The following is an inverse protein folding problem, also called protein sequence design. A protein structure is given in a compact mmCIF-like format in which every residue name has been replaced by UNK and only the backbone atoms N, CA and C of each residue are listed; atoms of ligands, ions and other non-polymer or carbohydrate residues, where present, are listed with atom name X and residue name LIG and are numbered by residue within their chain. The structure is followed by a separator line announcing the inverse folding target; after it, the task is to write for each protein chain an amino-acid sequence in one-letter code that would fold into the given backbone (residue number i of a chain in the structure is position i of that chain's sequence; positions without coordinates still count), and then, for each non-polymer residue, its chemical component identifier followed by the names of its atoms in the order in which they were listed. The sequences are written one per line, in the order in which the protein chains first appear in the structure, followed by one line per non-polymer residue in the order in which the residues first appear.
data_IF_044860773271
#
_entry.id   IF_044860773271
#
_cell.length_a   1.000
_cell.length_b   1.000
_cell.length_c   1.000
_cell.angle_alpha   90.00
_cell.angle_beta   90.00
_cell.angle_gamma   90.00
#
_symmetry.space_group_name_H-M   'P 1'
#
loop_
_entity.id
_entity.type
_entity.pdbx_description
1 polymer ?
#
# COMPACT_ATOMS: atom_id res chain seq x y z
N UNK A 1 -20.06 -4.07 32.82
CA UNK A 1 -18.39 -4.26 32.46
C UNK A 1 -17.92 -4.39 30.81
N UNK A 2 -18.91 -4.45 29.98
CA UNK A 2 -18.58 -4.61 28.65
C UNK A 2 -18.48 -3.13 28.26
N UNK A 3 -18.54 -2.35 28.57
CA UNK A 3 -18.38 -0.69 27.60
C UNK A 3 -17.05 -0.94 27.65
N UNK A 4 -16.09 -1.22 28.54
CA UNK A 4 -14.68 -0.70 28.52
C UNK A 4 -14.11 -1.34 27.36
N UNK A 5 -14.49 -2.37 27.17
CA UNK A 5 -13.55 -3.50 26.11
C UNK A 5 -13.42 -3.11 24.11
N UNK A 6 -14.78 -1.90 24.09
CA UNK A 6 -15.02 -1.78 23.18
C UNK A 6 -13.98 0.03 22.94
N UNK A 7 -13.83 0.30 24.01
CA UNK A 7 -12.99 1.64 23.86
C UNK A 7 -12.03 2.11 23.76
N UNK A 8 -11.48 0.34 23.74
CA UNK A 8 -9.21 0.30 23.34
C UNK A 8 -9.26 0.18 22.21
N UNK A 9 -10.53 -0.54 21.31
CA UNK A 9 -10.64 -0.81 20.05
C UNK A 9 -10.86 0.25 19.32
N UNK A 10 -11.63 1.07 19.63
CA UNK A 10 -11.94 2.43 19.23
C UNK A 10 -10.55 3.46 18.79
N UNK A 11 -10.03 3.33 20.17
CA UNK A 11 -8.61 4.07 19.86
C UNK A 11 -7.84 3.17 19.13
N UNK A 12 -7.77 1.87 19.04
CA UNK A 12 -6.69 1.80 18.22
C UNK A 12 -6.90 1.68 16.75
N UNK A 13 -8.43 1.53 16.07
CA UNK A 13 -8.76 1.90 14.56
C UNK A 13 -8.75 3.85 14.66
N UNK A 14 -9.01 4.04 15.39
CA UNK A 14 -8.91 5.89 15.60
C UNK A 14 -7.57 5.85 14.93
N UNK A 15 -6.51 5.36 15.87
CA UNK A 15 -4.92 5.66 15.87
C UNK A 15 -4.40 5.10 14.50
N UNK A 16 -4.88 3.86 13.60
CA UNK A 16 -4.39 3.19 12.65
C UNK A 16 -5.33 4.56 11.38
N UNK A 17 -6.22 4.63 11.43
CA UNK A 17 -7.05 5.46 10.30
C UNK A 17 -7.02 7.06 10.30
N UNK A 18 -6.86 7.64 11.61
CA UNK A 18 -6.91 9.04 11.70
C UNK A 18 -5.32 9.83 11.75
N UNK A 19 -4.46 8.91 12.60
CA UNK A 19 -3.26 9.67 12.83
C UNK A 19 -3.25 10.43 13.72
N UNK A 20 -3.78 9.83 15.06
CA UNK A 20 -3.35 11.08 16.37
C UNK A 20 -2.08 11.41 15.95
N UNK A 21 -1.95 12.35 16.12
CA UNK A 21 -0.38 13.62 15.74
C UNK A 21 1.01 13.03 16.87
N UNK A 22 1.41 12.78 16.45
CA UNK A 22 2.87 12.37 17.08
C UNK A 22 3.08 13.47 17.75
N UNK A 23 2.86 13.60 18.76
CA UNK A 23 3.52 14.93 20.03
C UNK A 23 4.91 14.63 19.63
N UNK A 24 5.97 15.52 19.38
CA UNK A 24 6.88 15.86 19.40
C UNK A 24 7.71 14.62 20.10
N UNK A 25 8.86 14.09 19.69
CA UNK A 25 9.78 13.12 20.36
C UNK A 25 10.75 14.47 20.11
N UNK A 26 10.84 15.26 21.46
CA UNK A 26 12.38 15.96 21.53
C UNK A 26 13.54 15.14 21.10
N UNK A 27 14.25 15.81 20.27
CA UNK A 27 15.44 15.16 20.38
C UNK A 27 16.49 15.92 21.41
N UNK A 28 16.92 14.42 22.16
CA UNK A 28 17.70 14.37 22.96
C UNK A 28 18.90 14.93 22.24
N UNK A 29 19.71 15.84 22.94
CA UNK A 29 21.05 16.33 22.04
C UNK A 29 22.12 14.88 22.24
N UNK A 30 22.59 14.98 21.03
CA UNK A 30 23.88 14.18 20.97
C UNK A 30 25.05 14.39 21.42
N UNK A 31 25.22 13.87 22.24
CA UNK A 31 26.11 13.96 23.54
C UNK A 31 27.55 13.52 22.97
N UNK A 32 28.08 14.50 23.06
CA UNK A 32 29.84 14.74 22.14
C UNK A 32 30.89 13.65 22.49
N UNK A 33 31.22 13.27 21.18
CA UNK A 33 32.47 12.50 21.26
C UNK A 33 33.72 13.51 21.43
N UNK A 34 34.66 13.11 22.31
CA UNK A 34 35.99 14.00 22.68
C UNK A 34 36.69 13.37 21.38
N UNK A 35 37.30 14.69 21.38
CA UNK A 35 38.72 14.55 20.08
C UNK A 35 39.40 13.76 20.56
N UNK A 36 40.34 12.76 19.76
CA UNK A 36 41.71 12.53 19.87
C UNK A 36 42.79 12.34 18.26
N UNK A 37 42.90 13.51 18.69
CA UNK A 37 43.84 14.15 17.35
C UNK A 37 45.29 13.70 18.17
N UNK A 38 46.26 12.67 17.64
CA UNK A 38 47.21 12.65 17.26
C UNK A 38 47.94 12.53 16.04
N UNK A 39 49.20 13.77 15.52
CA UNK A 39 50.76 13.38 14.80
C UNK A 39 50.04 13.15 13.66
N UNK A 40 50.51 14.22 12.45
CA UNK A 40 51.35 13.70 11.52
C UNK A 40 51.77 15.45 10.90
N UNK A 41 53.05 15.48 11.13
CA UNK A 41 53.67 16.87 11.04
C UNK A 41 53.83 17.22 9.47
N UNK A 42 53.65 18.81 9.52
CA UNK A 42 54.08 19.96 8.62
C UNK A 42 54.92 19.07 7.70
N UNK A 43 54.66 20.20 6.60
CA UNK A 43 55.79 20.91 5.18
C UNK A 43 54.73 22.41 5.15
N UNK A 44 56.14 23.24 5.21
CA UNK A 44 56.02 24.73 5.12
C UNK A 44 56.11 25.07 4.08
N UNK A 45 54.83 25.94 3.36
CA UNK A 45 55.34 26.86 2.59
C UNK A 45 54.83 28.08 2.57
N UNK A 46 55.81 29.46 3.19
CA UNK A 46 55.88 30.39 3.77
C UNK A 46 55.06 31.47 2.42
N UNK A 47 54.83 32.32 2.82
CA UNK A 47 54.27 33.93 2.13
C UNK A 47 55.41 34.62 0.86
N UNK A 48 54.91 34.79 0.37
CA UNK A 48 55.41 36.40 -0.18
C UNK A 48 54.95 37.50 -0.35
N UNK A 49 54.90 39.06 0.26
CA UNK A 49 53.32 40.05 0.16
C UNK A 49 54.57 41.16 -0.34
N UNK A 50 53.89 41.72 -1.85
CA UNK A 50 53.94 43.21 -1.82
C UNK A 50 53.09 43.79 -2.94
N UNK A 51 51.94 44.51 -2.39
CA UNK A 51 51.47 45.61 -3.56
C UNK A 51 50.33 46.06 -2.99
N UNK A 52 50.24 47.11 -2.63
CA UNK A 52 49.41 47.96 -2.40
C UNK A 52 48.71 48.37 -3.69
N UNK A 53 47.23 48.98 -3.62
CA UNK A 53 46.90 50.41 -4.33
C UNK A 53 45.48 50.14 -3.85
N UNK A 54 44.81 51.42 -3.22
CA UNK A 54 43.24 51.80 -2.97
C UNK A 54 42.60 52.14 -4.20
N UNK A 55 41.24 51.48 -4.28
CA UNK A 55 40.34 51.65 -5.36
C UNK A 55 38.63 51.34 -4.17
N UNK A 56 37.81 52.46 -3.80
CA UNK A 56 36.53 52.09 -3.15
C UNK A 56 35.73 51.83 -4.48
N UNK A 57 35.28 51.07 -4.39
CA UNK A 57 33.76 50.65 -4.80
C UNK A 57 32.92 49.52 -3.54
N UNK A 58 31.98 50.41 -3.72
CA UNK A 58 30.43 49.72 -2.80
C UNK A 58 30.33 48.95 -4.23
N UNK A 59 30.00 47.52 -3.57
CA UNK A 59 28.78 46.89 -4.65
C UNK A 59 28.47 45.68 -3.42
N UNK A 60 27.19 45.93 -3.64
CA UNK A 60 26.34 44.89 -2.43
C UNK A 60 26.58 43.39 -2.31
N UNK A 61 26.55 42.97 -0.99
CA UNK A 61 26.51 41.57 -1.10
C UNK A 61 24.93 41.05 -1.19
N UNK A 62 24.91 40.35 -2.57
CA UNK A 62 23.52 39.82 -2.77
C UNK A 62 24.15 38.52 -1.94
N UNK A 63 23.73 37.62 -0.96
CA UNK A 63 24.04 36.79 -0.42
C UNK A 63 23.29 36.23 -0.95
N UNK A 64 23.33 35.22 -1.98
CA UNK A 64 22.35 34.26 -2.19
C UNK A 64 22.78 33.30 -1.13
N UNK A 65 21.65 33.37 -1.16
CA UNK A 65 20.90 31.98 0.13
C UNK A 65 21.32 30.58 -0.54
N UNK A 66 22.28 30.26 -0.38
CA UNK A 66 22.93 28.51 -0.36
C UNK A 66 21.66 27.98 -0.45
N UNK A 67 20.35 27.96 -0.74
CA UNK A 67 19.52 26.48 -0.35
C UNK A 67 19.93 25.73 -0.18
N UNK A 68 19.76 24.73 1.01
CA UNK A 68 20.62 23.60 1.35
C UNK A 68 20.14 22.56 0.46
N UNK A 69 20.56 22.54 -0.88
CA UNK A 69 20.39 21.04 -1.59
C UNK A 69 20.54 20.07 -0.60
N UNK A 70 19.30 19.52 -0.12
CA UNK A 70 19.12 18.35 0.67
C UNK A 70 20.34 17.09 -0.64
N UNK A 71 20.89 16.67 0.57
CA UNK A 71 22.03 15.63 -0.36
C UNK A 71 21.32 14.57 -0.76
N UNK A 72 20.85 13.91 -2.32
CA UNK A 72 20.45 13.30 -2.03
C UNK A 72 20.34 11.83 -1.88
N UNK A 73 21.49 11.84 -1.49
CA UNK A 73 22.24 10.43 -0.71
C UNK A 73 21.51 9.63 0.16
N UNK A 74 20.96 10.56 0.81
CA UNK A 74 19.54 10.35 2.11
C UNK A 74 18.48 9.81 1.59
N UNK A 75 17.90 10.09 -0.03
CA UNK A 75 16.85 10.05 0.11
C UNK A 75 15.97 8.46 -0.60
N UNK A 76 14.71 8.00 -0.03
CA UNK A 76 14.36 6.90 0.06
C UNK A 76 14.45 6.62 -2.13
N UNK A 77 14.59 5.99 -2.77
CA UNK A 77 14.35 5.66 -4.14
C UNK A 77 12.89 5.70 -4.29
N UNK A 78 12.75 5.75 -5.55
CA UNK A 78 10.82 5.49 -5.71
C UNK A 78 10.42 4.19 -5.58
N UNK A 79 9.23 4.07 -5.29
CA UNK A 79 8.60 2.86 -5.02
C UNK A 79 7.93 2.24 -5.90
N UNK A 80 8.85 1.67 -6.95
CA UNK A 80 8.54 1.26 -8.19
C UNK A 80 9.24 0.10 -8.97
N UNK A 81 8.76 -1.03 -8.76
CA UNK A 81 9.30 -2.21 -9.27
C UNK A 81 8.75 -3.07 -10.54
N UNK A 82 9.19 -3.93 -11.04
CA UNK A 82 8.69 -3.86 -12.81
C UNK A 82 9.07 -5.35 -13.20
N UNK A 83 8.88 -6.63 -13.02
CA UNK A 83 8.54 -7.40 -13.09
C UNK A 83 7.47 -7.79 -14.64
N UNK A 84 8.23 -8.78 -15.38
CA UNK A 84 7.40 -9.71 -16.45
C UNK A 84 7.25 -10.94 -16.11
N UNK A 85 5.59 -11.18 -16.12
CA UNK A 85 4.85 -12.41 -15.68
C UNK A 85 4.69 -12.96 -16.80
N UNK A 86 4.90 -13.70 -17.60
CA UNK A 86 4.42 -14.15 -18.81
C UNK A 86 4.71 -13.13 -20.24
N UNK A 87 3.60 -12.93 -20.91
CA UNK A 87 3.43 -12.13 -21.37
C UNK A 87 2.73 -10.47 -20.59
N UNK A 88 2.87 -10.32 -20.08
CA UNK A 88 2.28 -9.85 -19.02
C UNK A 88 3.41 -8.39 -18.50
N UNK A 89 3.47 -7.10 -18.45
CA UNK A 89 4.89 -6.06 -17.88
C UNK A 89 3.53 -5.97 -16.29
N UNK A 90 4.12 -6.04 -15.67
CA UNK A 90 3.66 -5.81 -14.14
C UNK A 90 4.60 -4.69 -13.34
N UNK A 91 4.08 -3.67 -13.51
CA UNK A 91 4.70 -2.47 -12.42
C UNK A 91 4.18 -2.18 -11.05
N UNK A 92 4.73 -2.88 -10.20
CA UNK A 92 4.61 -2.72 -8.48
C UNK A 92 4.31 -0.66 -8.38
N UNK A 93 3.86 -0.57 -7.97
CA UNK A 93 3.73 1.04 -7.26
C UNK A 93 3.42 0.71 -5.96
N UNK A 94 3.82 1.69 -5.12
CA UNK A 94 3.94 2.24 -3.63
C UNK A 94 3.20 3.28 -3.29
N UNK A 95 1.87 3.03 -2.79
CA UNK A 95 1.52 4.23 -2.65
C UNK A 95 2.21 5.16 -1.24
N UNK A 96 2.47 4.11 -0.33
CA UNK A 96 3.27 4.32 0.77
C UNK A 96 2.87 3.20 1.94
N UNK A 97 2.70 4.08 3.06
CA UNK A 97 2.39 2.67 4.02
C UNK A 97 1.40 3.36 5.31
N UNK A 98 0.82 2.19 6.14
CA UNK A 98 -0.35 2.47 6.81
C UNK A 98 0.43 1.73 8.36
N UNK A 99 0.45 2.63 9.36
CA UNK A 99 0.54 2.12 10.49
C UNK A 99 -0.15 1.10 11.15
N UNK A 100 -0.11 -0.56 10.94
CA UNK A 100 -0.96 -1.61 11.66
C UNK A 100 -0.78 -1.46 12.93
N UNK A 101 -2.00 -1.07 13.98
CA UNK A 101 -1.50 -1.46 15.44
C UNK A 101 -1.92 -3.29 15.79
N UNK A 102 -0.90 -4.07 16.54
CA UNK A 102 -0.98 -4.86 16.66
C UNK A 102 -2.53 -5.50 16.97
N UNK A 103 -2.80 -5.14 17.99
CA UNK A 103 -4.68 -5.06 18.47
C UNK A 103 -5.51 -5.14 17.22
N UNK A 104 -5.53 -4.91 15.91
CA UNK A 104 -5.93 -5.00 15.06
C UNK A 104 -5.88 -6.66 14.53
N UNK A 105 -5.00 -7.64 14.68
CA UNK A 105 -4.60 -8.69 14.61
C UNK A 105 -6.00 -9.49 15.68
N UNK A 106 -6.49 -10.79 15.05
CA UNK A 106 -7.42 -11.43 15.94
C UNK A 106 -7.43 -12.95 15.58
N UNK A 107 -7.30 -13.64 16.66
CA UNK A 107 -7.32 -15.04 16.41
C UNK A 107 -6.36 -15.58 16.85
N UNK A 108 -5.33 -14.86 17.29
CA UNK A 108 -3.57 -15.04 18.17
C UNK A 108 -3.61 -14.22 18.95
N UNK A 109 -2.97 -14.67 20.27
CA UNK A 109 -2.86 -13.87 21.81
C UNK A 109 -1.35 -12.92 21.06
N UNK A 110 -1.62 -11.91 22.16
CA UNK A 110 -0.07 -10.69 22.05
C UNK A 110 0.92 -11.34 22.13
N UNK A 111 1.35 -12.22 22.67
CA UNK A 111 2.46 -12.69 23.34
C UNK A 111 3.14 -13.90 21.55
N UNK A 112 2.12 -14.67 20.82
CA UNK A 112 2.62 -15.32 19.64
C UNK A 112 2.34 -14.81 18.85
N UNK A 113 1.74 -13.43 18.56
CA UNK A 113 2.10 -12.49 17.61
C UNK A 113 3.21 -11.86 17.91
N UNK A 114 3.64 -11.08 18.88
CA UNK A 114 5.16 -10.75 19.46
C UNK A 114 6.34 -11.80 18.63
N UNK A 115 5.93 -13.06 19.29
CA UNK A 115 6.96 -13.42 19.10
C UNK A 115 7.50 -13.78 16.97
N UNK A 116 6.01 -14.22 16.55
CA UNK A 116 6.12 -14.45 14.82
C UNK A 116 7.10 -13.16 14.27
N UNK A 117 6.52 -11.90 14.60
CA UNK A 117 7.05 -11.00 14.17
C UNK A 117 8.54 -10.86 14.40
N UNK A 118 8.91 -11.44 15.53
CA UNK A 118 10.48 -10.87 15.53
C UNK A 118 11.13 -12.22 14.62
N UNK A 119 10.57 -13.54 14.94
CA UNK A 119 11.30 -14.30 14.07
C UNK A 119 11.21 -13.71 12.24
N UNK A 120 10.41 -13.21 11.57
CA UNK A 120 10.27 -12.87 10.94
C UNK A 120 10.96 -11.89 10.95
N UNK A 121 11.64 -10.94 11.55
CA UNK A 121 12.53 -9.67 11.43
C UNK A 121 11.47 -8.45 11.12
N UNK A 122 9.97 -8.41 11.50
CA UNK A 122 9.85 -7.14 11.12
C UNK A 122 9.57 -6.20 11.93
N UNK A 123 9.94 -4.66 11.58
CA UNK A 123 10.64 -4.04 12.35
C UNK A 123 8.86 -3.42 12.96
N UNK A 124 8.86 -2.53 14.17
CA UNK A 124 7.94 -2.56 14.79
C UNK A 124 7.92 -0.91 14.17
N UNK A 125 6.56 -0.36 14.56
CA UNK A 125 6.15 1.41 14.61
C UNK A 125 5.23 1.26 15.45
N UNK A 126 5.46 2.26 16.58
CA UNK A 126 5.27 2.37 17.99
C UNK A 126 4.37 0.93 18.14
N UNK A 127 3.08 0.92 18.25
CA UNK A 127 2.63 -0.27 18.84
C UNK A 127 1.70 -1.41 17.78
N UNK A 128 2.44 -1.50 16.32
CA UNK A 128 2.26 -1.63 15.46
C UNK A 128 3.66 -2.09 14.38
N UNK A 129 2.99 -2.34 13.34
CA UNK A 129 3.68 -2.38 11.89
C UNK A 129 3.47 -1.59 11.67
N UNK A 130 4.80 -1.14 9.99
CA UNK A 130 4.63 -0.47 8.84
C UNK A 130 3.91 -1.43 7.70
N UNK A 131 2.78 -1.16 7.22
CA UNK A 131 2.00 -1.79 6.36
C UNK A 131 2.12 -1.31 4.50
N UNK A 132 2.59 -1.64 4.00
CA UNK A 132 2.89 -1.35 2.41
C UNK A 132 1.45 -1.30 2.10
N UNK A 133 1.12 -0.33 1.41
CA UNK A 133 -0.18 0.35 0.22
C UNK A 133 0.31 0.22 -1.13
N UNK A 134 0.28 -1.46 -2.04
CA UNK A 134 0.72 -1.95 -3.20
C UNK A 134 -0.22 -1.56 -3.81
N UNK A 135 -0.13 -0.95 -5.41
CA UNK A 135 -1.10 -0.80 -6.35
C UNK A 135 -0.35 -1.48 -7.45
N UNK A 136 -1.07 -2.14 -8.28
CA UNK A 136 -0.26 -2.70 -9.15
C UNK A 136 -0.58 -2.43 -10.71
N UNK A 137 0.00 -1.69 -11.80
CA UNK A 137 -0.32 -1.44 -13.20
C UNK A 137 0.16 -3.00 -14.08
N UNK A 138 -0.48 -3.65 -14.35
CA UNK A 138 -0.47 -4.58 -15.64
C UNK A 138 -0.50 -4.07 -17.01
N UNK A 139 0.30 -4.19 -17.93
CA UNK A 139 0.23 -4.05 -19.19
C UNK A 139 0.16 -5.08 -19.88
N UNK A 140 -0.93 -5.04 -21.05
CA UNK A 140 -0.82 -6.14 -21.76
C UNK A 140 -1.40 -6.09 -23.41
N UNK A 141 -0.76 -5.97 -24.34
CA UNK A 141 -1.38 -5.40 -25.94
C UNK A 141 -1.47 -3.97 -25.58
N UNK A 142 -2.83 -3.43 -25.99
CA UNK A 142 -3.00 -1.92 -26.06
C UNK A 142 -3.63 -1.83 -24.14
N UNK A 143 -4.07 -2.58 -23.76
CA UNK A 143 -4.38 -2.43 -22.28
C UNK A 143 -3.54 -1.71 -21.18
N UNK A 144 -4.09 -0.82 -20.25
CA UNK A 144 -3.22 -0.44 -19.18
C UNK A 144 -4.14 -0.57 -18.10
N UNK A 145 -3.82 -1.99 -17.07
CA UNK A 145 -5.05 -2.46 -16.28
C UNK A 145 -4.09 -1.89 -15.06
N UNK A 146 -4.82 -1.06 -13.92
CA UNK A 146 -4.51 -1.09 -12.74
C UNK A 146 -5.37 -1.14 -11.55
N UNK A 147 -4.66 -1.95 -10.69
CA UNK A 147 -5.28 -2.82 -9.86
C UNK A 147 -5.02 -2.10 -8.71
N UNK A 148 -6.36 -1.33 -7.90
CA UNK A 148 -6.57 -0.49 -6.96
C UNK A 148 -5.89 0.53 -7.32
N UNK A 149 -6.00 1.54 -6.43
CA UNK A 149 -5.58 3.25 -6.77
C UNK A 149 -4.96 3.59 -5.67
N UNK A 150 -4.21 3.06 -4.36
CA UNK A 150 -4.17 3.72 -3.20
C UNK A 150 -5.27 4.63 -2.58
N UNK A 151 -4.37 5.09 -1.84
CA UNK A 151 -5.26 5.98 -0.55
C UNK A 151 -5.63 7.64 -0.96
N UNK A 152 -5.65 7.69 -1.87
CA UNK A 152 -5.68 9.47 -2.33
C UNK A 152 -5.12 10.27 -1.39
N UNK A 153 -6.01 11.44 -0.72
CA UNK A 153 -6.02 12.14 0.39
C UNK A 153 -6.69 11.24 1.34
N UNK A 154 -7.14 9.86 1.65
CA UNK A 154 -7.96 9.28 3.11
C UNK A 154 -7.29 9.22 3.48
N UNK A 155 -5.93 8.86 3.49
CA UNK A 155 -5.11 8.61 4.93
C UNK A 155 -3.85 9.12 4.77
N UNK A 156 -4.15 10.51 5.40
CA UNK A 156 -2.83 11.28 6.10
C UNK A 156 -1.81 11.09 4.95
N UNK A 157 -0.79 11.64 5.57
CA UNK A 157 0.29 11.81 5.09
C UNK A 157 1.78 10.75 4.34
N UNK A 158 1.73 9.65 5.19
CA UNK A 158 2.63 8.56 4.82
C UNK A 158 1.96 7.75 3.42
N UNK A 159 0.99 7.71 3.09
CA UNK A 159 0.23 7.62 2.04
C UNK A 159 -0.33 7.95 0.89
N UNK A 160 -0.89 8.04 -0.20
CA UNK A 160 -1.20 9.17 -1.75
C UNK A 160 0.13 9.03 -2.49
N UNK A 161 0.79 8.52 -2.35
CA UNK A 161 1.97 8.70 -3.16
C UNK A 161 1.96 7.81 -4.25
N UNK A 162 1.09 7.20 -5.19
CA UNK A 162 1.12 7.12 -5.95
C UNK A 162 1.12 7.36 -7.24
N UNK A 163 0.68 8.66 -7.46
CA UNK A 163 0.44 9.67 -8.54
C UNK A 163 2.40 9.98 -8.73
N UNK A 164 3.01 9.84 -7.91
CA UNK A 164 4.74 10.10 -7.51
C UNK A 164 5.14 8.84 -8.13
N UNK A 165 4.60 7.89 -8.10
CA UNK A 165 5.14 6.17 -8.19
C UNK A 165 5.07 6.27 -9.94
N UNK A 166 3.71 6.45 -9.88
CA UNK A 166 3.65 6.13 -11.34
C UNK A 166 3.76 7.22 -12.43
N UNK A 167 4.43 8.72 -11.74
CA UNK A 167 5.04 9.67 -12.97
C UNK A 167 6.84 9.22 -12.83
N UNK A 168 7.25 8.47 -11.44
CA UNK A 168 8.19 8.20 -10.95
C UNK A 168 8.85 6.71 -12.27
N UNK A 169 7.84 6.09 -12.49
CA UNK A 169 7.96 4.73 -13.53
C UNK A 169 7.39 5.35 -15.15
N UNK A 170 7.62 6.29 -15.53
CA UNK A 170 7.11 6.75 -16.71
C UNK A 170 5.41 6.49 -17.08
N UNK A 171 4.63 6.58 -16.45
CA UNK A 171 3.16 6.68 -16.87
C UNK A 171 2.37 7.69 -16.46
N UNK A 172 1.77 7.83 -17.68
CA UNK A 172 0.60 8.94 -17.23
C UNK A 172 -0.73 8.66 -17.16
N UNK A 173 -1.51 8.79 -15.63
CA UNK A 173 -2.44 8.31 -15.36
C UNK A 173 -3.80 8.62 -16.48
N UNK A 174 -3.61 9.63 -17.06
CA UNK A 174 -4.61 9.32 -18.71
C UNK A 174 -4.18 8.30 -19.40
N UNK A 175 -3.29 7.72 -19.12
CA UNK A 175 -3.02 6.18 -20.30
C UNK A 175 -3.78 4.88 -19.74
N UNK A 176 -3.86 4.82 -18.86
CA UNK A 176 -4.37 3.59 -17.67
C UNK A 176 -6.01 3.83 -18.57
N UNK A 177 -6.11 2.21 -18.93
CA UNK A 177 -7.37 1.96 -19.58
C UNK A 177 -8.61 1.87 -19.12
N UNK A 178 -8.35 1.02 -17.82
CA UNK A 178 -8.88 0.04 -17.16
C UNK A 178 -8.67 0.50 -15.22
N UNK A 179 -8.83 0.43 -14.52
CA UNK A 179 -8.80 0.04 -12.88
C UNK A 179 -9.61 -0.76 -12.66
N UNK A 180 -9.33 -1.88 -11.91
CA UNK A 180 -9.91 -3.05 -11.43
C UNK A 180 -9.62 -2.93 -9.70
N UNK A 181 -10.29 -2.41 -9.31
CA UNK A 181 -11.25 -2.42 -7.75
C UNK A 181 -11.10 -4.08 -7.28
N UNK A 182 -10.59 -4.16 -5.88
CA UNK A 182 -10.27 -5.45 -5.49
C UNK A 182 -11.82 -5.06 -4.52
N UNK A 183 -11.65 -4.30 -4.03
CA UNK A 183 -12.83 -3.93 -2.93
C UNK A 183 -12.47 -2.39 -2.87
N UNK A 184 -13.81 -1.60 -1.71
CA UNK A 184 -13.55 -0.18 -1.78
C UNK A 184 -13.18 0.29 -0.20
N UNK A 185 -12.19 -0.03 0.27
CA UNK A 185 -11.45 0.24 1.28
C UNK A 185 -11.10 1.70 0.91
N UNK A 186 -10.60 3.00 1.48
CA UNK A 186 -10.18 3.85 1.30
C UNK A 186 -9.03 3.60 0.79
N UNK A 187 -7.86 3.02 1.10
CA UNK A 187 -6.89 2.60 0.54
C UNK A 187 -6.65 2.09 -0.39
N UNK A 188 -7.61 1.54 -1.29
CA UNK A 188 -7.61 0.78 -2.44
C UNK A 188 -8.29 1.92 -3.80
N UNK A 189 -9.58 2.71 -3.29
CA UNK A 189 -10.47 3.71 -4.02
C UNK A 189 -10.22 4.87 -3.59
N UNK A 190 -9.52 5.74 -2.68
CA UNK A 190 -9.49 7.27 -3.05
C UNK A 190 -8.56 7.54 -4.32
N UNK A 191 -7.48 6.71 -4.16
CA UNK A 191 -6.78 7.62 -5.19
C UNK A 191 -7.41 7.85 -6.67
N UNK A 192 -8.77 7.27 -6.79
CA UNK A 192 -9.51 7.56 -8.26
C UNK A 192 -9.66 9.16 -7.80
N UNK A 193 -9.40 9.68 -6.81
CA UNK A 193 -9.69 11.52 -6.92
C UNK A 193 -8.13 11.72 -6.46
N UNK A 194 -8.28 13.20 -7.37
CA UNK A 194 -7.02 13.81 -7.29
C UNK A 194 -7.00 14.68 -6.22
N UNK A 195 -6.33 15.62 -5.45
CA UNK A 195 -6.22 16.22 -3.96
C UNK A 195 -7.86 17.37 -4.65
N UNK A 196 -7.37 18.09 -5.66
CA UNK A 196 -8.87 18.59 -6.15
C UNK A 196 -10.08 18.18 -6.22
N UNK A 197 -10.16 16.93 -6.01
CA UNK A 197 -11.52 15.99 -6.21
C UNK A 197 -12.05 15.90 -7.60
N UNK A 198 -10.73 16.16 -8.54
CA UNK A 198 -10.88 15.85 -10.02
C UNK A 198 -10.55 14.01 -10.08
N UNK A 199 -10.89 13.60 -11.48
CA UNK A 199 -11.16 12.32 -11.52
C UNK A 199 -9.44 11.70 -11.82
N UNK A 200 -8.75 11.13 -11.17
CA UNK A 200 -6.77 10.80 -11.60
C UNK A 200 -7.35 9.94 -12.82
N UNK A 201 -8.12 9.75 -13.29
CA UNK A 201 -7.98 8.08 -14.28
C UNK A 201 -9.24 8.75 -15.39
N UNK A 202 -9.16 9.90 -16.19
CA UNK A 202 -10.42 10.73 -16.76
C UNK A 202 -10.60 9.64 -18.33
N UNK A 203 -10.11 8.69 -18.67
CA UNK A 203 -10.35 7.85 -19.59
C UNK A 203 -10.69 6.37 -19.33
N UNK A 204 -10.21 5.98 -17.81
CA UNK A 204 -10.56 4.50 -17.57
C UNK A 204 -12.04 4.16 -17.55
N UNK A 205 -12.19 2.68 -17.43
CA UNK A 205 -13.23 2.27 -17.08
C UNK A 205 -12.99 1.95 -15.83
N UNK A 206 -13.96 1.97 -14.65
CA UNK A 206 -13.74 1.57 -12.91
C UNK A 206 -14.54 0.36 -13.26
N UNK A 207 -13.99 -0.88 -12.77
CA UNK A 207 -14.36 -2.01 -12.56
C UNK A 207 -14.60 -2.55 -11.26
N UNK A 208 -15.21 -2.84 -10.61
CA UNK A 208 -16.13 -3.01 -9.16
C UNK A 208 -16.92 -4.15 -9.29
N UNK A 209 -16.56 -5.51 -7.94
CA UNK A 209 -17.73 -6.39 -7.91
C UNK A 209 -19.12 -6.31 -7.95
N UNK A 210 -20.06 -6.48 -8.29
CA UNK A 210 -21.77 -5.74 -7.75
C UNK A 210 -21.99 -5.65 -6.48
N UNK A 211 -21.32 -6.89 -5.77
CA UNK A 211 -21.54 -6.98 -4.40
C UNK A 211 -21.31 -5.81 -3.44
N UNK A 212 -19.84 -5.33 -4.10
CA UNK A 212 -18.92 -4.39 -3.53
C UNK A 212 -19.58 -3.01 -3.78
N UNK A 213 -20.25 -3.07 -4.96
CA UNK A 213 -20.63 -1.69 -5.37
C UNK A 213 -22.18 -1.42 -4.81
N UNK A 214 -23.10 -2.24 -4.27
CA UNK A 214 -24.27 -2.67 -3.78
C UNK A 214 -24.42 -2.47 -2.21
N UNK A 215 -23.16 -2.44 -1.95
CA UNK A 215 -22.43 -1.91 -0.38
C UNK A 215 -22.08 -0.56 0.25
N UNK A 216 -21.27 -0.42 -0.84
CA UNK A 216 -20.53 1.04 -0.53
C UNK A 216 -21.37 1.87 -0.89
N UNK A 217 -21.84 1.58 -2.22
CA UNK A 217 -23.22 3.70 -3.08
C UNK A 217 -24.65 3.40 -2.69
N UNK A 218 -24.71 2.25 -1.41
CA UNK A 218 -25.94 2.12 -0.43
C UNK A 218 -26.19 2.84 1.03
N UNK A 219 -26.43 4.38 0.83
CA UNK A 219 -25.90 4.91 2.09
C UNK A 219 -26.52 4.49 3.42
N UNK A 220 -27.72 3.51 2.88
CA UNK A 220 -28.44 2.96 4.36
C UNK A 220 -27.39 1.79 4.99
N UNK A 221 -26.46 1.31 4.55
CA UNK A 221 -25.43 0.42 5.14
C UNK A 221 -24.97 1.54 6.21
N UNK A 222 -24.48 2.27 5.78
CA UNK A 222 -24.18 3.57 6.58
C UNK A 222 -24.46 3.62 8.31
N UNK A 223 -25.71 3.98 8.34
CA UNK A 223 -26.73 3.66 9.35
C UNK A 223 -26.24 2.96 10.42
N UNK A 224 -25.98 1.82 9.83
CA UNK A 224 -25.21 0.56 11.02
C UNK A 224 -24.22 0.27 11.50
N UNK A 225 -23.29 1.28 10.91
CA UNK A 225 -22.06 1.00 10.97
C UNK A 225 -21.85 1.95 12.49
N UNK A 226 -20.70 1.49 13.06
CA UNK A 226 -20.02 2.24 13.86
C UNK A 226 -19.24 3.79 13.32
N UNK A 227 -19.48 4.16 14.18
CA UNK A 227 -19.24 5.86 14.01
C UNK A 227 -17.67 6.14 13.62
N UNK A 228 -16.65 5.50 13.59
CA UNK A 228 -15.12 5.23 13.29
C UNK A 228 -15.55 4.73 11.91
N UNK A 229 -16.21 3.71 11.42
CA UNK A 229 -16.08 3.32 9.97
C UNK A 229 -16.95 4.31 9.05
N UNK A 230 -17.91 5.32 9.50
CA UNK A 230 -18.99 5.84 8.15
C UNK A 230 -18.13 6.94 7.86
N UNK A 231 -16.64 7.93 8.05
CA UNK A 231 -15.93 8.60 7.34
C UNK A 231 -15.59 7.77 6.36
N UNK A 232 -14.61 6.57 6.69
CA UNK A 232 -14.50 5.33 5.37
C UNK A 232 -15.23 5.15 4.38
N UNK A 233 -16.74 4.93 4.45
CA UNK A 233 -18.11 4.33 3.91
C UNK A 233 -18.24 5.75 3.00
N UNK A 234 -18.24 6.63 3.39
CA UNK A 234 -18.57 8.15 2.37
C UNK A 234 -17.29 8.45 1.76
N UNK A 235 -15.90 8.40 2.08
CA UNK A 235 -14.87 8.25 1.55
C UNK A 235 -15.11 7.43 0.39
N UNK A 236 -15.27 6.38 0.37
CA UNK A 236 -15.25 5.16 -0.70
C UNK A 236 -16.45 6.12 -1.56
N UNK A 237 -17.66 5.96 -1.05
CA UNK A 237 -18.88 6.36 -1.88
C UNK A 237 -17.94 7.75 -2.96
N UNK A 238 -18.00 8.30 -2.30
CA UNK A 238 -17.62 10.26 -2.79
C UNK A 238 -16.41 9.87 -3.94
N UNK A 239 -15.29 8.91 -3.85
CA UNK A 239 -14.37 8.59 -5.08
C UNK A 239 -14.73 7.66 -6.27
N UNK A 240 -15.99 6.70 -5.46
CA UNK A 240 -16.81 6.37 -7.04
C UNK A 240 -17.73 7.54 -7.52
N UNK A 241 -18.24 8.42 -6.50
CA UNK A 241 -19.52 9.09 -7.29
C UNK A 241 -18.96 9.56 -8.88
N UNK A 242 -17.66 10.38 -9.47
CA UNK A 242 -17.41 10.72 -10.86
C UNK A 242 -17.44 9.56 -12.08
N UNK A 243 -17.05 8.53 -11.63
CA UNK A 243 -17.25 7.44 -12.33
C UNK A 243 -18.37 6.68 -12.43
N UNK A 244 -19.16 6.95 -11.53
CA UNK A 244 -20.67 6.82 -11.72
C UNK A 244 -21.36 7.57 -12.53
N UNK A 245 -21.45 9.16 -12.18
CA UNK A 245 -22.05 10.20 -13.12
C UNK A 245 -21.34 10.31 -14.26
N UNK A 246 -20.31 9.90 -14.78
CA UNK A 246 -19.97 9.68 -15.92
C UNK A 246 -20.03 8.20 -17.12
N UNK A 247 -21.18 7.24 -16.18
CA UNK A 247 -20.95 5.96 -16.61
C UNK A 247 -19.94 5.28 -17.53
N UNK A 248 -18.32 5.26 -16.35
CA UNK A 248 -17.87 4.74 -16.52
C UNK A 248 -17.05 4.07 -15.94
N UNK A 249 -17.95 3.46 -14.64
CA UNK A 249 -18.24 2.64 -13.50
C UNK A 249 -18.97 1.60 -13.80
N UNK A 250 -18.25 0.32 -14.21
CA UNK A 250 -18.87 -0.95 -14.60
C UNK A 250 -19.09 -1.74 -13.57
N UNK A 251 -20.19 -2.75 -12.99
CA UNK A 251 -20.78 -3.43 -12.42
C UNK A 251 -20.43 -4.86 -12.46
N UNK A 252 -19.34 -5.61 -11.66
CA UNK A 252 -19.32 -7.12 -12.05
C UNK A 252 -20.06 -8.56 -11.45
N UNK A 253 -20.71 -8.96 -12.10
CA UNK A 253 -21.49 -10.35 -11.02
C UNK A 253 -21.09 -10.98 -11.70
N UNK A 254 -20.86 -11.92 -10.60
CA UNK A 254 -20.44 -13.52 -11.34
C UNK A 254 -19.84 -14.43 -10.64
N UNK A 255 -18.77 -14.14 -9.35
CA UNK A 255 -17.57 -14.91 -8.69
C UNK A 255 -18.27 -14.91 -7.24
N UNK A 256 -18.37 -16.32 -6.52
CA UNK A 256 -18.99 -16.21 -5.42
C UNK A 256 -17.70 -17.70 -5.02
N UNK A 257 -17.51 -17.68 -4.20
CA UNK A 257 -16.67 -18.64 -3.12
C UNK A 257 -17.07 -19.89 -3.72
N UNK A 258 -15.96 -20.55 -4.25
CA UNK A 258 -16.04 -22.30 -4.68
C UNK A 258 -15.97 -22.12 -6.33
N UNK A 259 -17.15 -21.03 -6.51
CA UNK A 259 -17.26 -20.64 -8.08
C UNK A 259 -16.17 -20.81 -9.02
N UNK A 260 -16.70 -20.64 -10.40
CA UNK A 260 -16.05 -20.04 -11.64
C UNK A 260 -15.54 -19.05 -11.53
N UNK A 261 -14.18 -18.79 -12.03
CA UNK A 261 -13.88 -17.32 -11.92
C UNK A 261 -14.81 -16.81 -13.27
N UNK A 262 -15.27 -14.98 -13.37
CA UNK A 262 -15.80 -14.70 -14.24
C UNK A 262 -15.24 -14.12 -14.91
N UNK A 263 -14.86 -14.09 -16.39
CA UNK A 263 -14.28 -13.42 -17.44
C UNK A 263 -15.02 -12.12 -17.58
N UNK A 264 -14.01 -10.93 -16.97
CA UNK A 264 -14.69 -9.13 -17.39
C UNK A 264 -13.90 -8.63 -18.68
N UNK A 265 -12.95 -8.84 -18.77
CA UNK A 265 -11.82 -8.56 -19.86
C UNK A 265 -10.93 -10.03 -20.75
N UNK A 266 -10.76 -9.79 -21.14
CA UNK A 266 -9.54 -10.84 -22.08
C UNK A 266 -8.63 -11.30 -21.65
N UNK A 267 -8.94 -12.46 -21.08
CA UNK A 267 -7.77 -12.83 -19.87
C UNK A 267 -7.50 -12.11 -18.67
N UNK A 268 -8.68 -11.67 -18.14
CA UNK A 268 -8.70 -10.91 -16.96
C UNK A 268 -10.08 -11.30 -16.35
N UNK A 269 -10.09 -12.19 -15.31
CA UNK A 269 -10.80 -13.11 -14.44
C UNK A 269 -11.37 -12.55 -13.08
N UNK A 270 -12.15 -12.44 -12.51
CA UNK A 270 -12.72 -11.78 -11.28
C UNK A 270 -12.70 -12.86 -10.32
N UNK A 271 -12.40 -13.64 -9.72
CA UNK A 271 -12.17 -14.84 -8.48
C UNK A 271 -12.70 -14.11 -7.04
N UNK A 272 -13.49 -14.99 -6.79
CA UNK A 272 -14.38 -14.39 -5.60
C UNK A 272 -13.09 -14.44 -4.36
N UNK A 273 -13.16 -13.35 -3.42
CA UNK A 273 -12.71 -13.52 -2.03
C UNK A 273 -12.85 -12.75 -1.04
N UNK A 274 -14.37 -12.72 -1.25
CA UNK A 274 -15.50 -12.32 0.14
C UNK A 274 -15.00 -12.34 1.42
N UNK A 275 -15.60 -11.35 2.23
CA UNK A 275 -15.54 -11.70 4.08
C UNK A 275 -14.49 -10.61 4.35
N UNK A 276 -13.33 -9.66 3.85
CA UNK A 276 -12.84 -8.71 4.24
C UNK A 276 -13.77 -7.74 4.28
N UNK A 277 -14.58 -7.37 3.11
CA UNK A 277 -15.73 -6.44 2.54
C UNK A 277 -16.29 -7.83 2.11
N UNK A 278 -17.71 -7.51 1.94
CA UNK A 278 -19.03 -8.09 1.71
C UNK A 278 -18.38 -8.55 0.17
N UNK A 279 -18.12 -8.11 -0.87
CA UNK A 279 -17.62 -8.14 -2.52
C UNK A 279 -16.16 -8.04 -2.67
N UNK A 280 -15.38 -8.55 -2.22
CA UNK A 280 -13.93 -8.66 -2.07
C UNK A 280 -13.57 -9.29 -2.88
N UNK A 281 -12.63 -9.31 -3.90
CA UNK A 281 -12.46 -10.21 -4.96
C UNK A 281 -10.74 -9.97 -5.31
N UNK A 282 -10.21 -11.40 -6.04
CA UNK A 282 -8.59 -10.97 -6.35
C UNK A 282 -9.34 -11.16 -8.50
N UNK A 283 -7.78 -10.26 -8.93
CA UNK A 283 -7.98 -10.31 -10.20
C UNK A 283 -6.97 -11.16 -11.03
N UNK A 284 -7.49 -12.50 -11.02
CA UNK A 284 -6.66 -13.52 -12.24
C UNK A 284 -6.68 -13.11 -13.56
N UNK A 285 -5.07 -12.56 -13.70
CA UNK A 285 -4.89 -12.54 -15.27
C UNK A 285 -3.75 -13.50 -16.25
N UNK A 286 -4.42 -13.58 -17.40
CA UNK A 286 -4.01 -14.82 -17.97
C UNK A 286 -3.60 -16.30 -17.33
N UNK A 287 -4.21 -16.57 -16.77
CA UNK A 287 -4.15 -17.80 -15.98
C UNK A 287 -2.50 -17.77 -14.57
N UNK A 288 -1.98 -16.57 -14.82
CA UNK A 288 -0.87 -16.34 -13.96
C UNK A 288 -0.59 -15.77 -13.01
N UNK A 289 -1.01 -14.59 -12.61
CA UNK A 289 -0.87 -13.49 -11.85
C UNK A 289 -2.42 -13.46 -10.87
N UNK A 290 -2.43 -13.28 -9.64
CA UNK A 290 -3.31 -13.22 -9.28
C UNK A 290 -3.17 -12.09 -8.19
N UNK A 291 -3.90 -10.86 -8.57
CA UNK A 291 -3.51 -9.87 -7.62
C UNK A 291 -4.95 -9.73 -7.06
N UNK A 292 -5.01 -10.26 -5.60
CA UNK A 292 -5.72 -10.38 -4.30
C UNK A 292 -6.61 -9.56 -3.50
N UNK A 293 -5.90 -7.89 -3.85
CA UNK A 293 -6.18 -7.27 -2.46
C UNK A 293 -5.62 -7.88 -1.62
N UNK A 294 -6.76 -7.76 -0.38
CA UNK A 294 -6.23 -7.94 1.29
C UNK A 294 -6.88 -8.73 1.92
N UNK A 295 -6.50 -10.14 1.19
CA UNK A 295 -6.12 -11.54 1.68
C UNK A 295 -5.29 -11.51 2.83
N UNK A 296 -3.64 -10.59 2.62
CA UNK A 296 -2.98 -10.66 4.20
C UNK A 296 -2.54 -9.69 4.16
N UNK A 297 -2.41 -9.40 5.69
CA UNK A 297 -2.41 -7.65 6.39
C UNK A 297 -0.60 -8.07 6.77
N UNK A 298 -0.56 -9.03 7.93
CA UNK A 298 0.18 -9.74 8.74
C UNK A 298 1.36 -10.56 7.73
N UNK A 299 1.93 -10.90 7.08
CA UNK A 299 1.94 -11.49 6.58
C UNK A 299 3.21 -12.62 7.00
N UNK A 300 4.01 -11.98 7.97
CA UNK A 300 4.96 -13.24 9.17
C UNK A 300 4.08 -13.97 9.88
N UNK A 301 2.67 -14.02 10.12
CA UNK A 301 1.95 -14.68 10.46
C UNK A 301 0.59 -15.66 9.83
N UNK A 302 0.24 -14.62 8.95
CA UNK A 302 -1.18 -15.43 8.39
C UNK A 302 -0.59 -16.24 7.21
N UNK A 303 0.65 -16.41 6.69
CA UNK A 303 0.66 -17.02 6.09
C UNK A 303 0.78 -18.58 6.59
N UNK A 304 1.54 -18.94 8.08
CA UNK A 304 1.60 -20.13 8.66
C UNK A 304 0.53 -19.80 9.72
N UNK A 305 -0.05 -19.22 9.85
CA UNK A 305 -1.47 -18.66 10.80
C UNK A 305 -2.71 -18.33 9.69
N UNK A 306 -2.98 -19.39 8.45
CA UNK A 306 -4.55 -18.88 7.66
C UNK A 306 -5.52 -17.98 8.61
N UNK A 307 -5.86 -18.79 9.80
CA UNK A 307 -6.75 -18.39 11.02
C UNK A 307 -6.82 -16.74 11.51
N UNK A 308 -5.87 -16.70 11.46
CA UNK A 308 -5.67 -15.12 12.11
C UNK A 308 -6.11 -14.01 10.98
N UNK A 309 -7.10 -13.42 11.96
CA UNK A 309 -8.03 -11.98 10.99
C UNK A 309 -7.81 -11.05 11.49
N UNK A 310 -8.64 -10.08 11.00
CA UNK A 310 -9.01 -8.53 11.31
C UNK A 310 -9.77 -8.09 11.88
N UNK A 311 -9.61 -7.02 12.71
CA UNK A 311 -10.48 -6.36 13.34
C UNK A 311 -11.61 -5.86 12.11
N UNK A 312 -11.07 -5.52 10.93
CA UNK A 312 -11.46 -4.87 9.66
C UNK A 312 -11.99 -6.07 8.54
N UNK A 313 -11.96 -7.54 9.23
CA UNK A 313 -12.72 -7.98 8.30
C UNK A 313 -14.28 -8.20 8.50
N UNK A 314 -15.02 -8.01 7.48
CA UNK A 314 -16.79 -7.55 7.88
C UNK A 314 -17.31 -9.09 7.97
N UNK A 315 -16.23 -10.34 7.84
CA UNK A 315 -16.88 -11.36 8.16
C UNK A 315 -15.78 -12.25 7.83
N UNK A 316 -15.50 -12.72 9.57
CA UNK A 316 -13.97 -12.94 9.69
C UNK A 316 -14.22 -14.68 9.40
N UNK A 317 -15.22 -15.57 9.64
CA UNK A 317 -15.02 -17.10 9.10
C UNK A 317 -15.11 -16.68 7.44
N UNK A 318 -15.36 -16.08 6.69
CA UNK A 318 -15.46 -15.80 5.44
C UNK A 318 -14.18 -15.29 4.48
N UNK A 319 -13.65 -14.58 5.38
CA UNK A 319 -12.15 -14.17 5.09
C UNK A 319 -11.24 -15.11 5.42
N UNK A 320 -11.25 -15.78 6.48
CA UNK A 320 -10.23 -16.98 6.81
C UNK A 320 -10.60 -18.04 5.62
N UNK A 321 -11.96 -18.41 5.09
CA UNK A 321 -12.48 -19.40 4.33
C UNK A 321 -11.51 -18.75 2.91
N UNK A 322 -12.01 -17.51 2.33
CA UNK A 322 -11.11 -16.91 1.54
C UNK A 322 -9.58 -17.24 1.16
N UNK A 323 -8.85 -16.58 2.07
CA UNK A 323 -7.47 -16.85 2.52
C UNK A 323 -7.17 -17.98 2.36
N UNK A 324 -7.70 -18.93 2.84
CA UNK A 324 -7.08 -20.74 2.83
C UNK A 324 -7.34 -21.37 1.46
N UNK A 325 -8.41 -20.55 0.71
CA UNK A 325 -8.59 -21.18 -0.39
C UNK A 325 -7.63 -20.63 -1.52
N UNK A 326 -7.65 -19.20 -1.01
CA UNK A 326 -6.92 -18.74 -2.00
C UNK A 326 -5.31 -19.21 -2.00
N UNK A 327 -4.64 -19.64 -1.00
CA UNK A 327 -3.53 -20.23 -0.65
C UNK A 327 -3.41 -21.63 -1.09
N UNK A 328 -4.36 -22.17 -1.22
CA UNK A 328 -4.18 -23.38 -1.99
C UNK A 328 -4.13 -23.61 -3.18
N UNK A 329 -5.31 -22.42 -3.87
CA UNK A 329 -5.14 -22.44 -5.58
C UNK A 329 -4.30 -21.67 -5.87
N UNK A 330 -3.33 -20.74 -5.25
CA UNK A 330 -1.88 -19.98 -5.90
C UNK A 330 -1.18 -21.38 -6.04
N UNK A 331 -1.05 -22.08 -4.87
CA UNK A 331 0.15 -22.91 -4.77
C UNK A 331 -0.16 -24.33 -5.55
N UNK A 332 -1.20 -24.49 -5.91
CA UNK A 332 -1.73 -25.78 -6.69
C UNK A 332 -1.21 -25.15 -8.03
N UNK A 333 -2.02 -23.93 -8.44
CA UNK A 333 -1.90 -23.53 -10.38
C UNK A 333 -0.27 -23.14 -10.15
N UNK A 334 0.87 -22.51 -9.38
CA UNK A 334 1.77 -21.78 -9.39
C UNK A 334 1.51 -20.69 -10.00
N UNK A 335 0.35 -19.43 -9.26
CA UNK A 335 0.37 -18.54 -9.96
C UNK A 335 1.29 -17.66 -8.97
N UNK A 336 2.00 -16.58 -10.02
CA UNK A 336 2.24 -15.34 -8.80
C UNK A 336 1.28 -14.96 -8.12
N UNK A 337 1.35 -14.42 -7.30
CA UNK A 337 0.57 -13.20 -6.38
C UNK A 337 1.22 -11.53 -6.43
N UNK A 338 -0.25 -10.97 -6.75
CA UNK A 338 0.72 -9.66 -5.75
C UNK A 338 -0.64 -9.17 -4.58
N UNK A 339 -0.12 -8.64 -3.76
CA UNK A 339 -0.96 -8.47 -3.01
C UNK A 339 -0.72 -7.01 -2.15
N UNK A 340 -1.85 -6.52 -1.71
CA UNK A 340 -1.79 -5.26 -1.68
C UNK A 340 -1.44 -4.87 -0.01
N UNK A 341 -0.89 -5.32 0.61
CA UNK A 341 -0.46 -5.12 2.21
C UNK A 341 0.91 -6.30 2.22
N UNK A 342 1.31 -6.71 1.46
CA UNK A 342 2.33 -7.92 1.44
C UNK A 342 3.73 -6.68 1.50
N UNK A 343 4.87 -7.03 1.21
CA UNK A 343 6.03 -5.96 2.08
C UNK A 343 6.71 -5.73 0.55
N UNK A 344 6.58 -4.34 -0.16
CA UNK A 344 6.50 -4.08 -1.39
C UNK A 344 8.00 -4.30 -1.72
N UNK A 345 8.14 -5.07 -2.99
CA UNK A 345 6.69 -4.78 -4.16
C UNK A 345 5.35 -6.00 -3.81
N UNK A 346 5.66 -7.10 -3.43
CA UNK A 346 4.38 -7.36 -2.51
C UNK A 346 3.78 -8.50 -4.07
N UNK A 347 5.14 -8.82 -4.75
CA UNK A 347 4.93 -9.89 -5.84
C UNK A 347 5.79 -11.21 -5.58
N UNK A 348 5.10 -12.27 -5.91
CA UNK A 348 5.62 -13.69 -5.13
C UNK A 348 4.64 -14.72 -5.62
N UNK A 349 5.18 -15.85 -4.67
CA UNK A 349 4.48 -17.49 -4.69
C UNK A 349 4.26 -17.61 -3.43
N UNK A 350 2.97 -18.85 -3.65
CA UNK A 350 2.55 -19.11 -1.65
C UNK A 350 2.82 -20.70 -2.13
N UNK A 351 3.46 -21.08 -1.13
CA UNK A 351 3.93 -22.76 -1.16
C UNK A 351 3.64 -22.72 0.03
N UNK A 352 3.13 -24.40 -0.28
CA UNK A 352 2.59 -25.00 1.14
C UNK A 352 3.80 -25.10 1.57
N UNK A 353 3.42 -25.34 3.20
CA UNK A 353 4.56 -25.20 4.26
C UNK A 353 4.31 -26.37 5.46
N UNK A 354 3.84 -27.90 5.14
CA UNK A 354 3.38 -28.53 6.51
C UNK A 354 1.55 -28.57 5.84
N UNK A 355 1.11 -29.06 6.86
CA UNK A 355 -0.40 -29.59 6.32
C UNK A 355 -1.68 -28.40 6.37
N UNK A 356 -1.22 -27.03 6.91
CA UNK A 356 -1.95 -25.92 7.48
C UNK A 356 -2.10 -25.00 7.28
N UNK A 357 -0.25 -24.47 6.95
CA UNK A 357 0.03 -23.36 6.90
C UNK A 357 1.17 -23.43 5.28
N UNK A 358 1.72 -21.81 4.74
CA UNK A 358 2.22 -21.34 3.70
C UNK A 358 3.38 -20.56 4.02
N UNK A 359 4.19 -20.41 2.99
CA UNK A 359 5.13 -19.83 3.21
C UNK A 359 5.02 -18.85 1.96
N UNK A 360 5.42 -17.65 2.45
CA UNK A 360 5.53 -16.78 1.32
C UNK A 360 6.87 -16.41 0.53
N UNK A 361 7.03 -16.69 -0.55
CA UNK A 361 8.42 -16.61 -1.01
C UNK A 361 8.69 -15.57 -2.36
N UNK A 362 9.07 -14.42 -1.78
CA UNK A 362 9.31 -13.21 -2.69
C UNK A 362 9.85 -13.54 -4.06
N UNK A 363 9.23 -12.71 -4.70
CA UNK A 363 9.76 -12.64 -6.57
C UNK A 363 11.38 -12.37 -6.47
N UNK A 364 12.11 -12.81 -6.87
CA UNK A 364 13.60 -12.67 -7.02
C UNK A 364 13.69 -11.39 -8.46
N UNK A 365 13.91 -10.13 -8.20
CA UNK A 365 14.43 -8.99 -8.83
C UNK A 365 15.27 -9.74 -10.25
N UNK A 366 14.21 -9.53 -11.10
CA UNK A 366 15.03 -9.55 -12.83
C UNK A 366 14.99 -8.02 -13.27
N UNK A 367 15.95 -7.78 -13.74
CA UNK A 367 16.18 -6.74 -15.02
C UNK A 367 15.38 -7.44 -15.86
N UNK A 368 14.30 -5.72 -16.40
CA UNK A 368 13.65 -6.37 -17.86
C UNK A 368 14.75 -7.00 -18.78
N UNK A 369 14.74 -7.57 -19.83
CA UNK A 369 15.31 -7.57 -21.30
C UNK A 369 15.27 -6.32 -21.94
#
# INVERSE_FOLDING_TARGET
MMKSRYRNIAMAVAAAWFGMALTSVQAREAAQLPDRAAGVPSAQTETNPAGQHEGTAAQGATAASAAHQADGAFMQVPGVYRQRIGNLRVTALLDGFLPLPFGTAKGIDAKSLEAALRQAHVPRMGDGIQTAVNVFLVERGDRRMLVDTGAGTCFGQTTGKLTDALKSAGIDPATVTDVLLTHAHPDHVCGLLRPDGTEAYPKATVWIPDAEAAYWLNARNAETLPEEFKKAFFEASAALAPYVKDGRMQRVKGSHAGGKPTEVLPGVRMVAANGHTPGHVGWLMDDRLLLWGDIVHFHAVQFARPQVYLVFDSNAPAAIASRKRLFAEAARHDWWVGGAHLPFPGLGHVVPYGKKSYHWVRGEFSPLP
#
